data_IF_755971635090
#
_entry.id   IF_755971635090
#
_cell.length_a   1.000
_cell.length_b   1.000
_cell.length_c   1.000
_cell.angle_alpha   90.00
_cell.angle_beta   90.00
_cell.angle_gamma   90.00
#
_symmetry.space_group_name_H-M   'P 1'
#
loop_
_entity.id
_entity.type
_entity.pdbx_description
1 polymer ?
#
# COMPACT_ATOMS: atom_id res chain seq x y z
N UNK A 1 8.18 24.19 6.78
CA UNK A 1 6.49 24.11 7.70
C UNK A 1 6.12 22.60 8.05
N UNK A 2 6.18 22.29 9.19
CA UNK A 2 5.46 21.00 9.52
C UNK A 2 4.18 20.26 9.17
N UNK A 3 4.11 19.40 8.36
CA UNK A 3 3.06 19.15 8.01
C UNK A 3 1.90 18.91 9.54
N UNK A 4 1.10 18.79 9.93
CA UNK A 4 -0.08 18.86 11.01
C UNK A 4 -0.02 17.34 10.77
N UNK A 5 0.56 16.96 12.36
CA UNK A 5 0.83 15.51 12.42
C UNK A 5 -0.71 14.62 13.01
N UNK A 6 -1.28 15.25 13.58
CA UNK A 6 -2.60 14.90 14.11
C UNK A 6 -3.75 15.23 13.51
N UNK A 7 -4.70 14.65 12.99
CA UNK A 7 -5.98 14.62 13.06
C UNK A 7 -7.27 15.84 13.90
N UNK A 8 -7.34 16.47 13.22
CA UNK A 8 -8.07 17.79 14.53
C UNK A 8 -9.65 18.51 13.54
N UNK A 9 -9.65 19.26 14.56
CA UNK A 9 -11.02 20.18 13.91
C UNK A 9 -10.45 20.96 12.99
N UNK A 10 -8.88 21.80 12.65
CA UNK A 10 -8.47 22.19 11.17
C UNK A 10 -9.18 21.96 10.12
N UNK A 11 -9.51 22.39 9.37
CA UNK A 11 -9.87 22.23 7.95
C UNK A 11 -8.87 22.07 6.90
N UNK A 12 -7.77 22.58 7.30
CA UNK A 12 -6.53 22.62 6.17
C UNK A 12 -5.97 21.04 6.90
N UNK A 13 -6.03 20.42 8.10
CA UNK A 13 -5.57 18.93 8.48
C UNK A 13 -6.99 17.80 7.75
N UNK A 14 -8.18 18.01 7.90
CA UNK A 14 -9.27 17.90 7.31
C UNK A 14 -9.16 17.64 5.50
N UNK A 15 -8.40 18.75 5.18
CA UNK A 15 -8.41 18.59 3.74
C UNK A 15 -7.12 18.23 3.04
N UNK A 16 -6.05 17.43 3.93
CA UNK A 16 -4.51 17.12 3.79
C UNK A 16 -4.83 15.51 3.66
N UNK A 17 -5.85 15.15 4.81
CA UNK A 17 -6.48 13.86 5.28
C UNK A 17 -7.19 13.20 4.44
N UNK A 18 -7.85 14.11 4.09
CA UNK A 18 -8.95 13.36 2.77
C UNK A 18 -8.14 13.25 1.70
N UNK A 19 -7.08 14.17 1.46
CA UNK A 19 -6.01 13.91 0.19
C UNK A 19 -5.10 12.62 0.34
N UNK A 20 -4.90 11.90 1.40
CA UNK A 20 -3.88 11.21 1.50
C UNK A 20 -4.89 9.71 1.16
N UNK A 21 -6.17 9.89 1.89
CA UNK A 21 -7.31 9.02 1.21
C UNK A 21 -7.61 8.58 0.05
N UNK A 22 -7.57 9.54 -0.64
CA UNK A 22 -7.69 9.72 -2.22
C UNK A 22 -6.63 8.72 -2.63
N UNK A 23 -5.37 9.49 -2.16
CA UNK A 23 -4.11 9.02 -3.03
C UNK A 23 -3.78 7.60 -3.01
N UNK A 24 -4.13 7.18 -1.49
CA UNK A 24 -4.22 5.64 -1.17
C UNK A 24 -5.30 4.81 -1.83
N UNK A 25 -6.22 5.25 -2.37
CA UNK A 25 -7.69 4.49 -2.68
C UNK A 25 -7.05 4.03 -4.26
N UNK A 26 -6.55 5.34 -4.69
CA UNK A 26 -6.00 5.46 -6.46
C UNK A 26 -4.56 4.46 -6.56
N UNK A 27 -3.91 4.50 -5.39
CA UNK A 27 -2.58 3.50 -5.74
C UNK A 27 -3.12 2.24 -4.98
N UNK A 28 -4.16 1.90 -4.41
CA UNK A 28 -5.00 0.53 -4.50
C UNK A 28 -5.44 0.32 -5.84
N UNK A 29 -6.63 0.82 -6.65
CA UNK A 29 -6.83 0.69 -7.48
C UNK A 29 -5.63 0.27 -8.49
N UNK A 30 -4.79 1.46 -9.03
CA UNK A 30 -3.51 1.04 -10.00
C UNK A 30 -2.85 -0.50 -9.58
N UNK A 31 -2.99 -1.01 -8.09
CA UNK A 31 -2.65 -1.95 -8.11
C UNK A 31 -3.12 -3.78 -8.88
N UNK A 32 -4.44 -3.40 -9.39
CA UNK A 32 -5.10 -4.25 -9.50
C UNK A 32 -5.03 -3.74 -11.43
N UNK A 33 -3.48 -4.57 -11.86
CA UNK A 33 -3.03 -4.19 -13.34
C UNK A 33 -3.00 -5.29 -14.13
N UNK A 34 -3.54 -7.00 -13.31
CA UNK A 34 -3.81 -8.01 -14.34
C UNK A 34 -4.24 -8.91 -13.03
N UNK A 35 -4.73 -10.02 -13.83
CA UNK A 35 -5.70 -11.39 -13.39
C UNK A 35 -4.76 -11.57 -12.42
N UNK A 36 -3.85 -12.16 -12.35
CA UNK A 36 -2.70 -13.07 -11.39
C UNK A 36 -3.51 -13.05 -10.39
N UNK A 37 -3.09 -14.18 -9.71
CA UNK A 37 -3.42 -14.08 -7.99
C UNK A 37 -2.14 -13.76 -6.94
N UNK A 38 -1.07 -13.19 -8.11
CA UNK A 38 0.00 -13.30 -7.45
C UNK A 38 1.86 -13.08 -8.28
N UNK A 39 2.36 -12.57 -8.19
CA UNK A 39 3.38 -11.75 -9.11
C UNK A 39 4.79 -13.00 -9.57
N UNK A 40 4.45 -14.19 -9.00
CA UNK A 40 5.30 -14.96 -9.12
C UNK A 40 6.76 -14.69 -8.45
N UNK A 41 7.30 -13.67 -8.07
CA UNK A 41 8.92 -13.28 -7.20
C UNK A 41 9.22 -14.59 -6.75
N UNK A 42 10.14 -14.51 -6.32
CA UNK A 42 11.09 -15.48 -5.90
C UNK A 42 11.00 -14.77 -4.44
N UNK A 43 10.37 -15.56 -3.23
CA UNK A 43 10.96 -15.16 -2.03
C UNK A 43 11.61 -14.48 -1.18
N UNK A 44 12.80 -14.89 -1.78
CA UNK A 44 14.35 -14.41 -1.19
C UNK A 44 14.35 -13.09 -1.88
N UNK A 45 14.15 -12.69 -3.20
CA UNK A 45 14.39 -11.49 -3.84
C UNK A 45 13.16 -10.97 -3.65
N UNK A 46 12.15 -10.77 -2.97
CA UNK A 46 10.93 -10.02 -2.06
C UNK A 46 11.58 -9.52 -0.60
N UNK A 47 12.00 -10.41 -0.30
CA UNK A 47 12.66 -10.46 1.46
C UNK A 47 13.69 -9.01 1.26
N UNK A 48 14.54 -9.24 0.23
CA UNK A 48 15.94 -8.34 0.09
C UNK A 48 15.05 -6.93 -0.34
N UNK A 49 14.69 -6.67 -0.79
CA UNK A 49 13.62 -5.35 -1.70
C UNK A 49 12.97 -4.77 -0.74
N UNK A 50 12.24 -5.83 0.30
CA UNK A 50 11.48 -5.12 1.41
C UNK A 50 12.27 -4.95 2.72
N UNK A 51 13.22 -5.98 2.76
CA UNK A 51 14.36 -5.22 3.80
C UNK A 51 15.35 -4.07 3.05
N UNK A 52 15.23 -3.75 2.12
CA UNK A 52 16.18 -2.46 1.39
C UNK A 52 15.26 -1.44 1.74
N UNK A 53 14.39 -1.14 2.00
CA UNK A 53 13.08 -0.52 2.36
C UNK A 53 13.61 0.38 3.48
N UNK A 54 14.22 -0.36 4.74
CA UNK A 54 14.65 0.23 5.75
C UNK A 54 12.99 0.30 6.84
N UNK A 55 13.91 -0.43 8.23
CA UNK A 55 12.09 -0.96 8.70
C UNK A 55 12.07 0.00 9.66
N UNK A 56 13.29 0.79 10.56
CA UNK A 56 13.43 2.14 11.20
C UNK A 56 14.29 2.67 10.60
N UNK A 57 13.87 3.82 10.01
CA UNK A 57 14.61 5.19 9.43
C UNK A 57 14.83 6.04 10.72
N UNK A 58 16.56 6.36 10.74
CA UNK A 58 16.66 7.67 11.23
C UNK A 58 15.61 9.03 11.44
N UNK A 59 14.90 9.25 10.55
CA UNK A 59 14.13 10.20 10.19
C UNK A 59 13.04 9.90 9.72
N UNK A 60 11.13 10.14 9.82
CA UNK A 60 10.43 9.92 9.64
C UNK A 60 10.43 9.96 7.88
N UNK A 61 9.95 9.06 7.23
CA UNK A 61 10.18 9.23 5.35
C UNK A 61 8.77 10.14 5.21
N UNK A 62 7.83 10.66 5.89
CA UNK A 62 6.41 10.81 5.20
C UNK A 62 5.73 10.52 4.50
N UNK A 63 4.50 10.68 4.38
CA UNK A 63 3.22 9.85 3.58
C UNK A 63 3.63 9.52 2.26
N UNK A 64 4.25 10.45 1.72
CA UNK A 64 4.68 10.87 -0.15
C UNK A 64 5.52 9.79 -0.50
N UNK A 65 6.70 9.81 0.37
CA UNK A 65 7.43 8.37 0.17
C UNK A 65 7.00 7.30 0.75
N UNK A 66 6.40 6.90 1.64
CA UNK A 66 6.26 5.90 2.29
C UNK A 66 5.26 5.04 1.19
N UNK A 67 4.35 6.37 0.22
CA UNK A 67 3.12 5.17 -0.43
C UNK A 67 3.66 5.23 -2.11
N UNK A 68 4.88 6.13 -2.49
CA UNK A 68 5.72 5.33 -3.44
C UNK A 68 6.59 4.39 -3.12
N UNK A 69 6.99 3.83 -2.09
CA UNK A 69 7.60 2.92 -1.71
C UNK A 69 7.06 2.02 -1.39
N UNK A 70 5.85 1.68 -1.14
CA UNK A 70 4.79 0.52 -1.08
C UNK A 70 4.12 0.69 -2.08
N UNK A 71 4.13 1.33 -3.16
CA UNK A 71 3.48 1.03 -4.69
C UNK A 71 4.30 0.34 -5.67
N UNK A 72 5.84 0.53 -4.99
CA UNK A 72 6.70 -0.21 -5.65
C UNK A 72 7.46 -1.51 -5.45
N UNK A 73 7.08 -1.36 -4.28
CA UNK A 73 7.72 -2.46 -3.50
C UNK A 73 6.60 -3.09 -3.04
N UNK A 74 5.90 -3.07 -2.82
CA UNK A 74 4.72 -4.01 -1.99
C UNK A 74 3.61 -4.62 -2.63
N UNK A 75 2.90 -3.73 -3.25
CA UNK A 75 1.96 -3.88 -3.89
C UNK A 75 1.60 -4.55 -5.29
N UNK A 76 3.02 -4.89 -6.24
CA UNK A 76 3.14 -5.99 -7.27
C UNK A 76 3.10 -6.78 -6.81
N UNK A 77 2.91 -7.18 -5.42
CA UNK A 77 3.45 -8.57 -4.52
C UNK A 77 2.86 -8.80 -3.88
N UNK A 78 1.31 -8.19 -3.30
CA UNK A 78 0.38 -8.45 -2.57
C UNK A 78 -0.56 -9.68 -3.27
N UNK A 79 -0.77 -10.56 -2.46
CA UNK A 79 -1.85 -12.13 -2.98
C UNK A 79 -2.88 -11.41 -2.68
N UNK A 80 -3.63 -11.61 -3.86
CA UNK A 80 -4.69 -10.97 -4.50
C UNK A 80 -6.27 -11.51 -4.30
N UNK A 81 -6.68 -11.96 -2.99
CA UNK A 81 -7.68 -12.97 -2.61
C UNK A 81 -8.74 -12.44 -3.57
N UNK A 82 -9.21 -11.72 -4.10
CA UNK A 82 -9.92 -11.37 -5.39
C UNK A 82 -9.88 -12.28 -6.71
N UNK A 83 -8.32 -12.33 -7.10
CA UNK A 83 -8.31 -13.24 -8.13
C UNK A 83 -9.23 -14.27 -8.47
N UNK A 84 -9.84 -14.96 -9.22
CA UNK A 84 -10.34 -15.79 -9.51
C UNK A 84 -9.77 -17.20 -9.66
N UNK A 85 -8.20 -16.84 -9.90
CA UNK A 85 -7.49 -17.87 -10.24
C UNK A 85 -6.47 -18.34 -8.26
N UNK A 86 -7.06 -17.19 -7.77
CA UNK A 86 -6.57 -17.71 -6.12
C UNK A 86 -7.55 -18.93 -5.31
N UNK A 87 -7.58 -19.79 -5.40
CA UNK A 87 -8.33 -21.09 -4.51
C UNK A 87 -7.55 -21.71 -3.61
N UNK A 88 -6.64 -21.24 -2.73
CA UNK A 88 -5.99 -22.46 -2.42
C UNK A 88 -6.62 -22.08 -0.29
N UNK A 89 -6.99 -21.42 -0.04
CA UNK A 89 -7.22 -20.98 1.53
C UNK A 89 -8.59 -20.37 1.72
N UNK A 90 -8.98 -20.56 3.20
CA UNK A 90 -9.78 -19.77 3.47
C UNK A 90 -9.37 -18.43 3.85
N UNK A 91 -9.55 -17.30 2.51
CA UNK A 91 -8.97 -16.13 2.66
C UNK A 91 -9.81 -15.48 1.84
N UNK A 92 -11.30 -15.74 2.25
CA UNK A 92 -12.27 -14.59 1.44
C UNK A 92 -11.55 -13.31 0.48
N UNK A 93 -12.40 -12.56 -0.21
CA UNK A 93 -12.39 -11.32 -0.81
C UNK A 93 -13.09 -10.57 0.05
N UNK A 94 -12.62 -9.51 -0.01
CA UNK A 94 -13.79 -8.36 0.57
C UNK A 94 -14.27 -7.79 -0.21
N UNK A 95 -15.50 -8.15 0.28
CA UNK A 95 -16.86 -7.95 0.10
C UNK A 95 -17.53 -6.11 -0.12
N UNK A 96 -18.11 -5.65 -1.18
CA UNK A 96 -18.40 -4.25 -0.96
C UNK A 96 -20.04 -4.03 -0.89
N UNK A 97 -20.46 -4.98 -0.15
CA UNK A 97 -22.02 -5.24 0.71
C UNK A 97 -22.13 -3.97 1.10
#
# INVERSE_FOLDING_TARGET
>A
MSDPVLLSESKEVQDRFSQMLRETLEAIFRSYSDDSAFSGIDPYELREKVCGLGFLPEKGKGFEEVLKDTEKVIMPHLLRTWSTKYMPHLHSPVLTE
#
